data_IF_008941788433
#
_entry.id   IF_008941788433
#
_cell.length_a   1.000
_cell.length_b   1.000
_cell.length_c   1.000
_cell.angle_alpha   90.00
_cell.angle_beta   90.00
_cell.angle_gamma   90.00
#
_symmetry.space_group_name_H-M   'P 1'
#
loop_
_entity.id
_entity.type
_entity.pdbx_description
1 polymer ?
#
# COMPACT_ATOMS: atom_id res chain seq x y z
N UNK A 1 -45.64 -6.79 37.65
CA UNK A 1 -46.63 -5.55 36.50
C UNK A 1 -44.88 -6.24 36.22
N UNK A 2 -45.04 -6.56 34.60
CA UNK A 2 -43.74 -6.86 33.86
C UNK A 2 -43.29 -6.07 32.97
N UNK A 3 -42.27 -5.94 32.65
CA UNK A 3 -41.54 -4.62 31.65
C UNK A 3 -41.76 -5.07 29.98
N UNK A 4 -42.41 -4.35 29.49
CA UNK A 4 -42.78 -4.54 28.02
C UNK A 4 -41.56 -4.65 27.01
N UNK A 5 -41.04 -5.55 26.50
CA UNK A 5 -40.70 -6.14 25.98
C UNK A 5 -40.70 -5.66 24.76
N UNK A 6 -40.34 -4.16 23.82
CA UNK A 6 -40.35 -3.56 22.33
C UNK A 6 -39.51 -4.31 21.35
N UNK A 7 -40.07 -5.69 20.62
CA UNK A 7 -39.76 -5.90 19.51
C UNK A 7 -39.05 -5.19 18.91
N UNK A 8 -38.02 -5.41 18.72
CA UNK A 8 -37.13 -4.77 17.49
C UNK A 8 -37.32 -5.67 16.53
N UNK A 9 -38.09 -5.25 15.41
CA UNK A 9 -38.76 -5.98 13.91
C UNK A 9 -37.54 -6.40 13.61
N UNK A 10 -37.16 -7.67 13.52
CA UNK A 10 -35.83 -8.20 12.28
C UNK A 10 -36.58 -7.59 10.67
N UNK A 11 -35.25 -7.14 10.13
CA UNK A 11 -34.98 -6.75 8.76
C UNK A 11 -35.54 -7.92 7.84
N UNK A 12 -36.58 -7.28 7.14
CA UNK A 12 -37.02 -8.55 6.05
C UNK A 12 -36.22 -9.58 5.12
N UNK A 13 -36.02 -10.53 5.33
CA UNK A 13 -34.87 -11.01 4.43
C UNK A 13 -34.61 -10.67 2.95
N UNK A 14 -36.00 -10.62 2.39
CA UNK A 14 -35.45 -9.53 1.02
C UNK A 14 -34.45 -8.38 1.38
N UNK A 15 -34.76 -7.46 2.48
CA UNK A 15 -33.61 -6.13 2.77
C UNK A 15 -32.08 -6.96 2.58
N UNK A 16 -32.06 -7.84 3.48
CA UNK A 16 -30.94 -8.62 3.86
C UNK A 16 -30.38 -9.38 2.76
N UNK A 17 -30.66 -9.56 1.55
CA UNK A 17 -30.90 -10.23 0.34
C UNK A 17 -30.22 -9.19 -0.30
N UNK A 18 -30.81 -8.12 -0.92
CA UNK A 18 -30.28 -6.83 -1.50
C UNK A 18 -28.53 -6.23 -0.73
N UNK A 19 -28.85 -6.26 0.54
CA UNK A 19 -27.63 -6.02 0.87
C UNK A 19 -26.37 -6.87 0.61
N UNK A 20 -26.34 -8.11 0.80
CA UNK A 20 -25.41 -9.15 0.22
C UNK A 20 -25.35 -8.96 -0.86
N UNK A 21 -25.83 -8.80 -1.81
CA UNK A 21 -26.04 -8.18 -3.89
C UNK A 21 -25.11 -7.19 -3.41
N UNK A 22 -25.15 -6.09 -2.82
CA UNK A 22 -24.32 -4.53 -3.32
C UNK A 22 -23.03 -4.89 -2.61
N UNK A 23 -22.75 -5.70 -1.95
CA UNK A 23 -21.37 -5.51 -1.04
C UNK A 23 -20.70 -6.56 -2.21
N UNK A 24 -21.46 -8.07 -3.22
CA UNK A 24 -20.59 -8.66 -3.72
C UNK A 24 -20.61 -8.25 -4.56
N UNK A 25 -21.27 -7.15 -5.54
CA UNK A 25 -21.42 -5.75 -6.66
C UNK A 25 -20.12 -4.95 -6.60
N UNK A 26 -20.02 -4.84 -5.08
CA UNK A 26 -18.73 -3.77 -4.47
C UNK A 26 -17.44 -4.21 -4.66
N UNK A 27 -17.31 -5.33 -4.53
CA UNK A 27 -16.12 -6.39 -4.38
C UNK A 27 -15.72 -6.63 -5.30
N UNK A 28 -16.67 -6.95 -6.52
CA UNK A 28 -15.85 -7.19 -7.99
C UNK A 28 -15.55 -5.71 -8.28
N UNK A 29 -16.22 -4.78 -8.51
CA UNK A 29 -15.70 -3.30 -8.88
C UNK A 29 -14.62 -3.14 -8.51
N UNK A 30 -14.59 -3.57 -7.13
CA UNK A 30 -13.00 -3.17 -6.51
C UNK A 30 -12.14 -3.78 -7.29
N UNK A 31 -12.37 -5.46 -7.20
CA UNK A 31 -11.19 -6.02 -8.01
C UNK A 31 -10.84 -5.81 -9.52
N UNK A 32 -12.25 -5.51 -10.21
CA UNK A 32 -12.13 -5.57 -11.84
C UNK A 32 -11.34 -4.07 -11.87
N UNK A 33 -11.87 -3.20 -11.30
CA UNK A 33 -10.98 -2.10 -11.33
C UNK A 33 -9.21 -1.98 -11.02
N UNK A 34 -8.93 -2.83 -9.99
CA UNK A 34 -7.99 -2.66 -9.62
C UNK A 34 -6.73 -3.57 -10.46
N UNK A 35 -7.52 -4.95 -11.21
CA UNK A 35 -6.83 -5.61 -12.20
C UNK A 35 -6.72 -4.96 -13.49
N UNK A 36 -8.15 -4.64 -13.69
CA UNK A 36 -8.15 -3.81 -15.69
C UNK A 36 -7.12 -2.63 -15.19
N UNK A 37 -7.11 -1.50 -14.65
CA UNK A 37 -6.16 -0.73 -14.79
C UNK A 37 -4.59 -0.90 -14.64
N UNK A 38 -4.57 -1.94 -13.77
CA UNK A 38 -3.13 -2.43 -13.82
C UNK A 38 -2.33 -3.24 -15.14
N UNK A 39 -3.26 -4.19 -15.24
CA UNK A 39 -3.26 -4.84 -16.92
C UNK A 39 -3.17 -4.33 -17.99
N UNK A 40 -4.03 -3.35 -18.20
CA UNK A 40 -4.34 -2.56 -19.10
C UNK A 40 -3.04 -1.86 -19.76
N UNK A 41 -2.88 -2.43 -21.17
CA UNK A 41 -1.72 -2.15 -21.99
C UNK A 41 -0.39 -2.38 -21.30
N UNK A 42 -0.04 -2.95 -20.67
CA UNK A 42 0.95 -3.37 -19.48
C UNK A 42 2.57 -3.18 -20.25
N UNK A 43 2.85 -3.81 -21.61
CA UNK A 43 3.52 -3.55 -22.60
C UNK A 43 3.58 -2.48 -23.32
N UNK A 44 2.58 -1.51 -23.16
CA UNK A 44 2.42 -0.20 -23.97
C UNK A 44 4.16 0.14 -24.42
N UNK A 45 4.89 0.58 -23.76
CA UNK A 45 6.24 0.88 -23.81
C UNK A 45 6.91 0.23 -23.69
N UNK A 46 7.61 -0.19 -24.85
CA UNK A 46 8.96 -1.19 -25.57
C UNK A 46 10.23 -0.03 -24.79
N UNK A 47 10.11 -0.21 -23.49
CA UNK A 47 11.56 0.69 -23.17
C UNK A 47 11.48 0.44 -21.49
N UNK A 48 12.73 0.36 -21.28
CA UNK A 48 12.46 0.51 -19.66
C UNK A 48 12.39 2.07 -19.10
N UNK A 49 11.02 2.00 -18.23
CA UNK A 49 10.45 3.31 -17.49
C UNK A 49 11.13 3.28 -15.82
N UNK A 50 11.67 4.58 -15.88
CA UNK A 50 12.42 4.82 -14.06
C UNK A 50 13.32 3.66 -14.23
N UNK A 51 13.17 3.45 -12.63
CA UNK A 51 14.09 2.28 -12.42
C UNK A 51 13.92 0.67 -12.49
N UNK A 52 13.18 0.70 -13.66
CA UNK A 52 13.25 -0.61 -14.45
C UNK A 52 14.50 -1.15 -15.11
N UNK A 53 15.08 0.52 -15.33
CA UNK A 53 16.81 0.48 -15.53
C UNK A 53 17.80 -0.15 -14.93
N UNK A 54 17.14 -0.47 -13.40
CA UNK A 54 18.18 -0.86 -12.46
C UNK A 54 17.44 -2.64 -12.18
N UNK A 55 16.00 -2.22 -11.74
CA UNK A 55 15.67 -3.74 -11.55
C UNK A 55 15.80 -4.47 -12.29
N UNK A 56 14.73 -4.45 -13.39
CA UNK A 56 14.69 -5.65 -14.53
C UNK A 56 15.87 -6.22 -14.95
N UNK A 57 17.07 -5.30 -14.88
CA UNK A 57 18.28 -5.53 -15.22
C UNK A 57 18.81 -7.10 -14.63
N UNK A 58 18.91 -6.34 -13.10
CA UNK A 58 19.52 -7.32 -11.93
C UNK A 58 18.44 -8.17 -11.74
N UNK A 59 17.42 -8.20 -12.26
CA UNK A 59 15.98 -9.39 -12.22
C UNK A 59 16.84 -10.64 -13.27
N UNK A 60 17.40 -10.44 -14.61
CA UNK A 60 17.92 -10.98 -15.84
C UNK A 60 19.43 -11.11 -15.09
N UNK A 61 19.55 -10.59 -14.22
CA UNK A 61 21.27 -11.06 -13.98
C UNK A 61 21.19 -11.95 -13.31
N UNK A 62 20.33 -12.28 -12.51
CA UNK A 62 20.14 -12.96 -11.63
C UNK A 62 19.71 -14.67 -11.53
N UNK A 63 18.73 -14.35 -13.12
CA UNK A 63 18.36 -15.57 -13.90
C UNK A 63 19.82 -15.96 -14.32
N UNK A 64 20.82 -15.38 -14.91
CA UNK A 64 21.94 -15.48 -15.58
C UNK A 64 22.94 -16.16 -14.86
N UNK A 65 22.62 -15.93 -13.68
CA UNK A 65 23.77 -16.20 -12.37
C UNK A 65 24.97 -15.45 -12.30
N UNK A 66 24.41 -13.76 -12.62
CA UNK A 66 25.55 -13.01 -12.89
C UNK A 66 25.48 -11.86 -11.31
N UNK A 67 26.56 -11.71 -10.21
CA UNK A 67 26.84 -11.14 -9.19
C UNK A 67 26.32 -9.61 -9.15
N UNK A 68 25.16 -9.16 -8.93
CA UNK A 68 24.68 -7.53 -8.78
C UNK A 68 24.92 -6.96 -7.59
N UNK A 69 25.20 -5.44 -7.71
CA UNK A 69 25.02 -4.76 -6.09
C UNK A 69 23.62 -3.91 -6.61
N UNK A 70 22.98 -3.73 -5.54
CA UNK A 70 21.85 -2.99 -5.46
C UNK A 70 21.98 -2.40 -3.79
N UNK A 71 21.52 -0.87 -3.99
CA UNK A 71 20.92 -0.25 -2.71
C UNK A 71 20.41 -0.86 -1.61
N UNK A 72 19.28 -1.80 -2.65
CA UNK A 72 17.97 -2.77 -1.85
C UNK A 72 18.06 -3.89 -1.44
N UNK A 73 17.58 -4.75 -0.55
CA UNK A 73 17.82 -6.14 -0.40
C UNK A 73 16.59 -6.60 -1.57
N UNK A 74 17.34 -7.67 -1.57
CA UNK A 74 17.21 -8.52 -3.13
C UNK A 74 15.76 -9.61 -3.33
N UNK A 75 14.81 -9.45 -2.39
CA UNK A 75 13.66 -10.08 -2.63
C UNK A 75 11.99 -9.14 -3.92
N UNK A 76 12.38 -8.08 -3.80
CA UNK A 76 11.92 -7.51 -4.85
C UNK A 76 12.38 -7.96 -6.32
N UNK A 77 13.87 -8.01 -6.91
CA UNK A 77 14.50 -8.54 -8.12
C UNK A 77 14.26 -10.12 -8.15
N UNK A 78 14.29 -10.65 -7.09
CA UNK A 78 13.78 -12.47 -7.48
C UNK A 78 12.47 -12.11 -7.97
N UNK A 79 11.52 -11.45 -6.69
CA UNK A 79 10.13 -11.76 -7.50
C UNK A 79 9.81 -11.23 -9.53
N UNK A 80 10.47 -10.27 -9.50
CA UNK A 80 10.46 -9.57 -11.32
C UNK A 80 11.20 -10.62 -11.83
N UNK A 81 12.64 -11.12 -11.26
CA UNK A 81 13.74 -12.36 -11.99
C UNK A 81 12.25 -13.98 -12.40
N UNK A 82 11.58 -14.38 -11.09
CA UNK A 82 10.75 -14.97 -11.24
C UNK A 82 9.22 -14.88 -12.14
N UNK A 83 9.05 -13.56 -12.32
CA UNK A 83 7.81 -13.87 -13.13
C UNK A 83 8.73 -13.37 -14.44
N UNK A 84 9.91 -13.09 -14.95
CA UNK A 84 10.52 -13.50 -16.44
C UNK A 84 10.47 -14.79 -16.48
N UNK A 85 10.75 -15.51 -15.52
CA UNK A 85 10.83 -17.19 -15.72
C UNK A 85 9.65 -17.59 -15.72
N UNK A 86 8.61 -17.46 -14.91
CA UNK A 86 7.49 -17.79 -15.60
C UNK A 86 6.90 -17.79 -16.91
N UNK A 87 6.63 -16.05 -16.96
CA UNK A 87 6.35 -15.70 -18.69
C UNK A 87 7.17 -16.58 -19.54
N UNK A 88 8.35 -17.32 -19.52
CA UNK A 88 8.88 -17.97 -20.76
C UNK A 88 8.59 -19.17 -20.58
N UNK A 89 8.49 -20.11 -19.09
CA UNK A 89 8.58 -21.58 -19.18
C UNK A 89 6.76 -21.41 -19.18
N UNK A 90 5.67 -20.89 -18.49
CA UNK A 90 4.55 -21.18 -18.14
C UNK A 90 3.73 -20.36 -19.86
N UNK A 91 3.51 -21.33 -20.72
CA UNK A 91 2.66 -20.39 -22.11
C UNK A 91 1.53 -20.43 -21.92
N UNK A 92 0.61 -20.84 -20.82
CA UNK A 92 -0.80 -20.25 -20.55
C UNK A 92 -0.91 -19.23 -19.80
N UNK A 93 0.16 -18.32 -19.49
CA UNK A 93 -0.45 -17.65 -18.63
C UNK A 93 -1.15 -16.25 -19.30
N UNK A 94 -2.42 -16.10 -18.37
CA UNK A 94 -3.21 -15.11 -19.73
C UNK A 94 -2.29 -13.61 -19.94
N UNK A 95 -1.30 -13.25 -19.99
CA UNK A 95 -0.50 -11.64 -19.42
C UNK A 95 -0.37 -11.44 -21.17
N UNK A 96 -1.38 -10.22 -21.14
CA UNK A 96 -1.21 -8.94 -22.04
C UNK A 96 -2.53 -10.15 -22.93
N UNK A 97 -3.56 -9.02 -22.90
CA UNK A 97 -4.85 -9.27 -24.11
C UNK A 97 -4.11 -8.43 -25.23
N UNK A 98 -4.01 -9.05 -26.12
CA UNK A 98 -3.76 -8.24 -27.35
C UNK A 98 -2.04 -8.25 -27.09
N UNK A 99 -0.85 -8.38 -26.40
CA UNK A 99 0.55 -8.04 -26.58
C UNK A 99 0.89 -9.66 -27.10
N UNK A 100 1.01 -10.50 -27.21
CA UNK A 100 2.10 -11.88 -27.58
C UNK A 100 1.76 -11.88 -29.09
N UNK A 101 1.21 -11.51 -29.96
CA UNK A 101 1.29 -11.30 -31.09
C UNK A 101 2.00 -9.97 -32.16
N UNK A 102 2.59 -9.51 -30.73
CA UNK A 102 3.92 -8.27 -31.39
C UNK A 102 5.34 -8.41 -31.66
N UNK A 103 6.12 -9.57 -31.12
CA UNK A 103 7.08 -10.05 -31.02
C UNK A 103 8.00 -8.65 -30.41
N UNK A 104 7.60 -7.69 -29.94
CA UNK A 104 7.96 -6.61 -29.31
C UNK A 104 8.89 -7.13 -27.77
N UNK A 105 10.16 -6.63 -27.96
CA UNK A 105 11.32 -6.64 -27.08
C UNK A 105 12.07 -5.65 -26.81
N UNK A 106 12.06 -5.20 -25.46
CA UNK A 106 13.05 -4.09 -24.68
C UNK A 106 13.93 -4.10 -25.25
N UNK A 107 15.08 -3.15 -26.18
CA UNK A 107 16.11 -3.14 -26.87
C UNK A 107 17.22 -3.36 -25.88
N UNK A 108 17.10 -2.81 -24.47
CA UNK A 108 18.25 -3.38 -23.47
C UNK A 108 18.16 -4.34 -23.20
N UNK A 109 17.58 -5.24 -23.02
CA UNK A 109 17.38 -6.13 -22.47
C UNK A 109 16.90 -7.48 -23.16
N UNK A 110 16.56 -7.20 -24.58
CA UNK A 110 16.05 -8.37 -25.30
C UNK A 110 14.59 -8.97 -25.08
N UNK A 111 14.19 -8.56 -23.81
CA UNK A 111 13.04 -9.32 -23.32
C UNK A 111 11.35 -8.84 -23.33
N UNK A 112 10.41 -9.40 -23.55
CA UNK A 112 9.08 -8.68 -23.78
C UNK A 112 8.68 -7.78 -22.25
N UNK A 113 8.83 -6.62 -22.65
CA UNK A 113 7.89 -5.77 -21.24
C UNK A 113 7.17 -6.01 -20.47
N UNK A 114 5.76 -6.96 -21.10
CA UNK A 114 5.31 -7.74 -19.87
C UNK A 114 5.86 -8.78 -19.07
N UNK A 115 7.13 -9.52 -19.70
CA UNK A 115 7.75 -10.53 -19.05
C UNK A 115 8.19 -9.96 -17.49
N UNK A 116 8.97 -8.75 -17.20
CA UNK A 116 9.22 -8.01 -15.93
C UNK A 116 8.19 -7.14 -15.50
N UNK A 117 6.96 -6.93 -16.07
CA UNK A 117 5.58 -6.25 -15.51
C UNK A 117 4.57 -6.50 -14.81
N UNK A 118 4.32 -8.20 -15.17
CA UNK A 118 3.40 -8.24 -15.21
C UNK A 118 3.55 -8.66 -13.32
N UNK A 119 3.79 -9.51 -12.60
CA UNK A 119 3.66 -9.44 -11.28
C UNK A 119 4.01 -8.67 -10.63
N UNK A 120 4.67 -7.12 -10.44
CA UNK A 120 4.45 -6.40 -10.24
C UNK A 120 2.87 -6.03 -10.08
N UNK A 121 2.00 -5.74 -11.26
CA UNK A 121 0.65 -5.46 -11.81
C UNK A 121 -0.12 -6.51 -11.09
N UNK A 122 0.35 -7.90 -10.70
CA UNK A 122 -0.89 -8.43 -10.10
C UNK A 122 -0.63 -8.63 -8.74
N UNK A 123 0.73 -8.30 -8.34
CA UNK A 123 0.99 -8.21 -6.47
C UNK A 123 0.20 -6.82 -6.30
N UNK A 124 0.31 -5.49 -7.17
CA UNK A 124 -0.22 -4.33 -6.94
C UNK A 124 -1.94 -4.46 -6.56
N UNK A 125 -2.28 -5.49 -7.98
CA UNK A 125 -3.69 -5.67 -7.55
C UNK A 125 -4.59 -6.13 -6.91
N UNK A 126 -3.51 -7.14 -6.11
CA UNK A 126 -3.91 -7.47 -4.64
C UNK A 126 -3.99 -6.55 -3.36
N UNK A 127 -3.14 -5.47 -3.47
CA UNK A 127 -3.00 -4.55 -2.39
C UNK A 127 -4.80 -4.04 -2.40
N UNK A 128 -5.22 -3.60 -3.19
CA UNK A 128 -6.65 -2.88 -2.42
C UNK A 128 -7.51 -4.12 -1.94
N UNK A 129 -7.46 -5.32 -2.04
CA UNK A 129 -8.09 -6.69 -1.73
C UNK A 129 -7.47 -6.85 -0.47
N UNK A 130 -6.14 -6.77 -0.20
CA UNK A 130 -5.67 -6.87 1.65
C UNK A 130 -6.55 -5.29 2.38
N UNK A 131 -6.63 -4.22 1.67
CA UNK A 131 -6.95 -2.97 2.24
C UNK A 131 -8.26 -3.62 2.25
N UNK A 132 -9.41 -3.89 1.77
CA UNK A 132 -11.14 -4.52 2.11
C UNK A 132 -11.12 -5.29 3.17
N UNK A 133 -10.22 -6.26 2.92
CA UNK A 133 -9.70 -7.23 4.09
C UNK A 133 -9.22 -6.96 5.72
N UNK A 134 -8.23 -5.86 5.82
CA UNK A 134 -7.71 -5.55 7.11
C UNK A 134 -9.20 -4.80 7.55
N UNK A 135 -9.27 -3.71 6.54
CA UNK A 135 -10.94 -2.79 6.72
C UNK A 135 -11.83 -3.14 7.36
N UNK A 136 -12.84 -4.72 6.99
CA UNK A 136 -13.51 -5.30 7.36
C UNK A 136 -12.74 -6.12 8.85
N UNK A 137 -11.72 -6.75 8.95
CA UNK A 137 -11.45 -6.79 10.31
C UNK A 137 -11.77 -5.91 11.17
N UNK A 138 -10.96 -4.76 10.91
CA UNK A 138 -11.46 -4.15 11.91
C UNK A 138 -12.98 -3.31 12.13
N UNK A 139 -13.86 -3.55 10.83
CA UNK A 139 -14.98 -3.35 11.55
C UNK A 139 -16.08 -4.34 12.29
N UNK A 140 -15.43 -5.64 12.20
CA UNK A 140 -16.61 -6.37 12.92
C UNK A 140 -16.18 -6.55 14.09
N UNK A 141 -15.13 -6.28 14.73
CA UNK A 141 -14.48 -6.51 16.03
C UNK A 141 -15.60 -5.64 17.00
N UNK A 142 -16.01 -4.54 16.73
CA UNK A 142 -16.77 -3.30 17.39
C UNK A 142 -17.91 -2.50 16.97
N UNK A 143 -18.27 -2.91 15.92
CA UNK A 143 -19.39 -2.19 15.60
C UNK A 143 -20.95 -2.96 15.74
N UNK A 144 -21.43 -2.40 16.03
CA UNK A 144 -23.12 -2.91 15.80
C UNK A 144 -23.59 -2.43 14.44
N UNK A 145 -23.30 -1.70 13.68
CA UNK A 145 -23.23 -1.26 12.15
C UNK A 145 -21.82 -2.26 11.33
N UNK A 146 -22.54 -3.49 11.07
CA UNK A 146 -21.71 -4.27 10.11
C UNK A 146 -21.37 -3.37 8.79
N UNK A 147 -21.16 -2.39 9.10
CA UNK A 147 -21.37 -1.60 7.40
C UNK A 147 -19.96 -1.96 6.73
N UNK A 148 -19.87 -2.21 5.46
CA UNK A 148 -19.33 -2.58 4.19
C UNK A 148 -18.68 -0.98 3.46
N UNK A 149 -19.09 -0.51 4.08
CA UNK A 149 -19.02 1.08 3.44
C UNK A 149 -17.28 1.52 3.69
N UNK A 150 -16.86 1.15 5.13
CA UNK A 150 -15.31 1.48 4.96
C UNK A 150 -14.47 0.69 4.49
N UNK A 151 -14.73 -0.68 4.24
CA UNK A 151 -14.19 -1.76 3.34
C UNK A 151 -13.74 -1.40 2.07
N UNK A 152 -15.09 -1.30 1.18
CA UNK A 152 -15.16 -0.85 0.07
C UNK A 152 -14.64 0.71 -0.33
N UNK A 153 -14.73 1.44 0.14
CA UNK A 153 -14.36 3.17 0.11
C UNK A 153 -13.06 2.70 0.29
N UNK A 154 -12.02 1.98 1.28
CA UNK A 154 -10.75 1.62 1.41
C UNK A 154 -10.34 1.60 0.18
N UNK A 155 -10.91 -0.24 -0.54
CA UNK A 155 -10.19 -0.51 -1.37
C UNK A 155 -10.28 0.16 -2.53
N UNK A 156 -11.55 0.90 -2.69
CA UNK A 156 -11.89 1.81 -3.64
C UNK A 156 -10.61 2.82 -4.59
N UNK A 157 -10.62 3.37 -3.05
CA UNK A 157 -9.11 4.51 -2.79
C UNK A 157 -8.03 3.97 -3.08
N UNK A 158 -7.55 3.27 -2.79
CA UNK A 158 -6.11 2.10 -3.40
C UNK A 158 -6.36 2.22 -4.74
N UNK A 159 -7.67 1.42 -5.27
CA UNK A 159 -7.23 0.83 -6.11
C UNK A 159 -7.66 2.06 -7.50
N UNK A 160 -7.92 3.10 -7.52
CA UNK A 160 -8.08 4.27 -8.04
C UNK A 160 -7.07 5.39 -7.96
N UNK A 161 -5.93 5.36 -6.97
CA UNK A 161 -5.15 5.93 -6.77
C UNK A 161 -3.72 5.93 -8.06
N UNK A 162 -3.47 7.22 -8.27
CA UNK A 162 -2.68 7.27 -9.96
C UNK A 162 -1.28 6.85 -9.47
N UNK A 163 -0.79 6.92 -8.24
CA UNK A 163 0.55 6.52 -7.88
C UNK A 163 0.49 4.56 -7.93
N UNK A 164 -0.21 4.65 -6.48
CA UNK A 164 -0.36 2.91 -6.78
C UNK A 164 -1.08 2.14 -8.02
N UNK A 165 -1.30 2.63 -8.98
CA UNK A 165 -1.81 2.20 -10.39
C UNK A 165 0.28 2.52 -10.50
N UNK A 166 0.66 3.51 -11.03
CA UNK A 166 1.80 3.84 -11.70
C UNK A 166 2.80 2.46 -11.15
N UNK A 167 3.40 2.68 -10.08
CA UNK A 167 3.95 2.00 -8.89
C UNK A 167 3.57 0.28 -9.93
N UNK A 168 2.39 0.20 -9.49
CA UNK A 168 2.41 -1.45 -10.39
C UNK A 168 2.48 -2.14 -11.39
N UNK A 169 2.77 -0.77 -12.51
CA UNK A 169 2.53 -1.28 -13.78
C UNK A 169 4.00 -1.81 -14.38
N UNK A 170 4.73 -0.98 -13.62
CA UNK A 170 6.46 -1.12 -14.20
C UNK A 170 6.98 -2.10 -13.13
N UNK A 171 8.54 -2.44 -13.50
CA UNK A 171 9.17 -3.75 -12.36
C UNK A 171 9.59 -2.57 -11.30
N UNK A 172 9.00 -2.20 -10.29
CA UNK A 172 9.52 -1.36 -9.26
C UNK A 172 9.16 -2.04 -7.58
N UNK A 173 9.96 -1.67 -6.88
CA UNK A 173 10.08 -2.31 -5.74
C UNK A 173 9.04 -1.84 -4.51
N UNK A 174 8.23 -0.40 -4.67
CA UNK A 174 7.28 -0.01 -3.65
C UNK A 174 6.26 -1.22 -3.25
N UNK A 175 5.62 -1.35 -4.99
CA UNK A 175 4.55 -2.09 -4.21
C UNK A 175 4.56 -3.80 -3.49
N UNK A 176 5.48 -4.15 -4.12
CA UNK A 176 6.33 -5.24 -3.02
C UNK A 176 6.24 -5.23 -1.08
N UNK A 177 6.70 -3.78 -0.99
CA UNK A 177 7.03 -3.29 0.15
C UNK A 177 5.53 -3.28 1.05
N UNK A 178 4.29 -2.42 0.30
CA UNK A 178 3.11 -2.16 0.55
C UNK A 178 2.54 -3.48 0.60
N UNK A 179 2.30 -4.69 -0.06
CA UNK A 179 1.72 -5.87 -0.26
C UNK A 179 1.82 -6.20 0.74
N UNK A 180 3.31 -6.87 1.13
CA UNK A 180 3.81 -7.34 2.45
C UNK A 180 3.29 -7.15 3.58
N UNK A 181 3.51 -5.66 3.69
CA UNK A 181 3.32 -5.29 5.10
C UNK A 181 1.86 -5.32 5.02
N UNK A 182 1.15 -4.66 4.28
CA UNK A 182 -0.63 -4.90 4.75
C UNK A 182 -0.97 -6.59 5.01
N UNK A 183 -0.01 -7.50 3.87
CA UNK A 183 -0.29 -8.72 4.25
C UNK A 183 0.31 -9.01 5.90
N UNK A 184 0.95 -8.91 6.16
CA UNK A 184 1.38 -8.81 8.15
C UNK A 184 0.89 -8.56 8.56
N UNK A 185 -0.11 -6.95 8.17
CA UNK A 185 -0.89 -6.28 9.48
C UNK A 185 -2.30 -7.12 8.97
N UNK A 186 -2.93 -7.72 8.08
CA UNK A 186 -3.96 -8.22 7.90
C UNK A 186 -3.97 -10.07 9.11
N UNK A 187 -2.98 -10.76 8.34
CA UNK A 187 -2.38 -11.94 9.45
C UNK A 187 -2.59 -11.81 10.62
N UNK A 188 -1.53 -10.78 11.38
CA UNK A 188 -1.62 -10.02 12.83
C UNK A 188 -2.84 -10.04 13.19
N UNK A 189 -3.88 -9.10 12.44
CA UNK A 189 -5.33 -9.30 12.97
C UNK A 189 -6.54 -10.12 13.15
N UNK A 190 -6.03 -10.84 12.37
CA UNK A 190 -6.96 -12.15 12.34
C UNK A 190 -5.97 -13.51 12.80
N UNK A 191 -5.23 -13.21 13.62
CA UNK A 191 -4.55 -14.40 14.59
C UNK A 191 -4.99 -14.46 16.31
N UNK A 192 -6.51 -13.63 16.21
CA UNK A 192 -7.28 -14.17 17.44
C UNK A 192 -8.40 -14.68 16.90
N UNK A 193 -7.70 -16.30 17.13
CA UNK A 193 -8.44 -17.40 17.01
C UNK A 193 -8.78 -18.63 17.95
N UNK A 194 -10.00 -19.51 17.65
CA UNK A 194 -10.49 -20.48 18.20
C UNK A 194 -9.46 -21.04 18.96
N UNK A 195 -8.01 -21.42 18.24
CA UNK A 195 -7.29 -22.63 18.31
C UNK A 195 -5.78 -21.86 18.19
N UNK A 196 -5.09 -22.21 19.15
CA UNK A 196 -3.75 -22.11 19.75
C UNK A 196 -3.16 -22.25 18.46
N UNK A 197 -3.27 -23.32 17.50
CA UNK A 197 -2.50 -23.51 16.55
C UNK A 197 -2.58 -22.79 15.07
N UNK A 198 -3.47 -22.06 15.11
CA UNK A 198 -4.03 -21.34 14.09
C UNK A 198 -3.73 -20.01 14.17
N UNK A 199 -3.60 -19.39 15.84
CA UNK A 199 -3.21 -18.34 16.50
C UNK A 199 -1.45 -18.26 15.80
N UNK A 200 -0.63 -19.19 16.42
CA UNK A 200 0.84 -19.44 16.24
C UNK A 200 1.12 -19.29 14.64
N UNK A 201 0.18 -19.75 13.68
CA UNK A 201 0.48 -19.89 12.22
C UNK A 201 0.42 -19.03 11.67
N UNK A 202 -0.74 -18.22 12.37
CA UNK A 202 -1.14 -16.88 11.37
C UNK A 202 0.12 -15.52 11.86
N UNK A 203 0.68 -15.73 13.09
CA UNK A 203 1.69 -14.49 13.95
C UNK A 203 2.75 -14.97 13.27
N UNK A 204 3.15 -16.52 12.86
CA UNK A 204 4.44 -16.67 11.96
C UNK A 204 4.38 -15.91 10.80
N UNK A 205 3.43 -16.69 10.08
CA UNK A 205 3.22 -15.84 8.40
C UNK A 205 3.03 -14.37 8.75
N UNK A 206 2.36 -14.04 9.30
CA UNK A 206 2.56 -12.28 9.54
C UNK A 206 4.14 -11.95 9.55
N UNK A 207 5.10 -12.66 10.67
CA UNK A 207 6.04 -12.03 11.34
C UNK A 207 7.45 -11.84 9.52
N UNK A 208 6.99 -13.83 8.67
CA UNK A 208 7.57 -13.82 7.99
C UNK A 208 7.20 -13.00 6.89
N UNK A 209 6.36 -12.05 6.64
CA UNK A 209 5.67 -11.36 5.64
C UNK A 209 6.01 -9.83 5.65
N UNK A 210 6.44 -9.74 6.83
CA UNK A 210 7.21 -8.37 7.44
C UNK A 210 8.63 -8.44 7.30
N UNK A 211 8.90 -9.75 7.68
CA UNK A 211 10.64 -10.32 7.45
C UNK A 211 10.62 -9.55 5.42
N UNK A 212 10.21 -10.14 4.43
CA UNK A 212 9.42 -9.77 3.18
C UNK A 212 9.33 -8.41 2.77
N UNK A 213 8.45 -7.64 3.64
CA UNK A 213 8.70 -6.18 3.64
C UNK A 213 10.12 -5.65 3.69
N UNK A 214 10.67 -5.86 4.99
CA UNK A 214 11.74 -5.66 5.13
C UNK A 214 12.92 -5.94 4.10
N UNK A 215 12.80 -7.48 3.62
CA UNK A 215 13.39 -7.41 2.71
C UNK A 215 13.22 -7.16 0.82
N UNK A 216 12.58 -6.00 0.97
CA UNK A 216 12.42 -5.90 -0.39
C UNK A 216 13.07 -4.46 -0.16
N UNK A 217 12.44 -3.48 1.20
CA UNK A 217 13.32 -2.36 0.96
C UNK A 217 13.20 -2.20 2.45
N UNK A 218 14.07 -1.46 3.35
CA UNK A 218 13.90 -1.24 4.87
C UNK A 218 13.32 -0.32 5.54
N UNK A 219 12.28 0.23 4.75
CA UNK A 219 11.44 1.19 5.30
C UNK A 219 9.82 0.18 5.26
N UNK A 220 10.03 -1.03 4.99
CA UNK A 220 9.17 -2.37 5.28
C UNK A 220 9.20 -2.38 7.02
N UNK A 221 9.93 -1.82 7.78
CA UNK A 221 10.07 -1.60 9.22
C UNK A 221 9.17 -0.78 9.55
N UNK A 222 9.00 0.34 8.62
CA UNK A 222 7.60 0.95 9.30
C UNK A 222 6.27 0.21 10.02
N UNK A 223 6.06 -1.12 9.22
CA UNK A 223 4.78 -1.85 9.44
C UNK A 223 5.18 -2.65 11.04
N UNK A 224 6.59 -3.12 10.50
CA UNK A 224 6.59 -3.41 11.83
C UNK A 224 6.61 -2.90 13.36
N UNK A 225 7.20 -1.32 12.79
CA UNK A 225 7.27 -0.58 14.41
C UNK A 225 5.35 -0.08 14.69
N UNK A 226 4.26 -0.11 13.27
CA UNK A 226 3.43 0.16 13.72
C UNK A 226 2.65 -1.02 14.52
N UNK A 227 2.77 -2.34 14.39
CA UNK A 227 1.84 -3.33 15.32
C UNK A 227 2.54 -3.57 16.84
N UNK A 228 4.10 -2.94 16.92
CA UNK A 228 4.61 -3.07 17.84
C UNK A 228 3.74 -2.29 18.76
N UNK A 229 3.87 -0.88 18.12
CA UNK A 229 3.10 -0.12 18.76
C UNK A 229 1.69 0.12 19.16
N UNK A 230 1.43 -0.23 17.83
CA UNK A 230 -0.34 -0.99 18.41
C UNK A 230 -0.95 -2.35 19.62
N UNK A 231 0.31 -3.00 19.36
CA UNK A 231 0.07 -4.28 20.32
C UNK A 231 0.15 -3.40 21.96
N UNK A 232 1.31 -2.22 22.03
CA UNK A 232 1.80 -1.68 23.20
C UNK A 232 0.62 -0.73 23.43
N UNK A 233 -0.03 -0.25 22.39
CA UNK A 233 -1.09 0.68 22.78
C UNK A 233 -2.44 -0.34 23.57
N UNK A 234 -2.52 -1.39 22.84
CA UNK A 234 -4.12 -2.19 23.53
C UNK A 234 -3.95 -2.83 25.30
N UNK A 235 -2.43 -3.03 25.44
CA UNK A 235 -1.80 -3.56 26.77
C UNK A 235 -2.06 -2.32 27.55
N UNK A 236 -1.95 -1.02 27.16
CA UNK A 236 -2.65 0.14 27.97
C UNK A 236 -3.78 0.24 28.21
N UNK A 237 -4.52 -0.38 27.53
CA UNK A 237 -5.70 0.08 27.91
C UNK A 237 -6.84 -1.25 28.72
N UNK A 238 -5.82 -2.24 28.97
CA UNK A 238 -6.43 -3.61 29.46
C UNK A 238 -6.25 -3.33 31.10
N UNK A 239 -6.89 -2.76 31.97
CA UNK A 239 -6.72 -3.04 33.39
C UNK A 239 -6.53 -4.54 33.80
N UNK A 240 -5.32 -4.67 34.76
CA UNK A 240 -4.83 -6.15 35.04
C UNK A 240 -3.90 -6.64 34.04
N UNK A 241 -4.00 -6.55 32.12
CA UNK A 241 -2.42 -6.98 31.84
C UNK A 241 -1.27 -6.47 31.78
N UNK A 242 -1.17 -6.33 32.74
CA UNK A 242 0.79 -5.66 33.04
C UNK A 242 1.67 -5.95 31.26
N UNK A 243 2.85 -5.48 31.47
CA UNK A 243 3.39 -5.76 30.29
C UNK A 243 3.94 -7.04 30.79
N UNK A 244 3.91 -8.19 30.71
CA UNK A 244 3.89 -9.49 31.38
C UNK A 244 5.48 -9.74 30.67
N UNK A 245 6.07 -11.06 31.48
CA UNK A 245 7.33 -11.48 30.22
C UNK A 245 6.60 -12.24 28.88
N UNK A 246 5.51 -12.42 28.68
CA UNK A 246 5.23 -13.59 27.95
C UNK A 246 4.43 -12.52 26.60
N UNK A 247 3.76 -10.87 26.81
CA UNK A 247 3.83 -10.67 25.78
C UNK A 247 5.26 -9.62 25.37
N UNK A 248 5.95 -9.84 25.90
CA UNK A 248 7.19 -9.50 25.46
C UNK A 248 7.77 -10.24 24.62
N UNK A 249 7.78 -11.54 25.33
CA UNK A 249 8.41 -12.87 24.61
C UNK A 249 7.65 -13.03 23.46
N UNK A 250 5.95 -12.86 23.35
CA UNK A 250 5.34 -13.30 21.80
C UNK A 250 5.75 -11.76 20.94
N UNK A 251 6.15 -10.61 21.54
CA UNK A 251 6.19 -9.56 20.17
C UNK A 251 7.89 -9.67 20.18
N UNK A 252 8.54 -9.89 20.89
CA UNK A 252 10.26 -10.33 20.40
C UNK A 252 10.10 -11.35 19.35
N UNK A 253 9.33 -12.45 19.59
CA UNK A 253 9.27 -13.33 18.67
C UNK A 253 8.75 -13.14 17.39
N UNK A 254 7.33 -12.95 17.46
CA UNK A 254 6.92 -12.62 16.35
C UNK A 254 7.14 -11.50 15.10
N UNK A 255 7.18 -10.30 16.08
CA UNK A 255 7.66 -9.35 15.26
C UNK A 255 9.31 -8.46 15.36
N UNK A 256 10.10 -9.65 15.95
CA UNK A 256 11.78 -9.50 16.53
C UNK A 256 12.23 -10.82 15.11
N UNK A 257 12.35 -11.89 15.98
CA UNK A 257 12.83 -12.92 15.35
C UNK A 257 12.34 -13.58 13.88
N UNK A 258 10.99 -13.83 14.02
CA UNK A 258 10.72 -14.43 12.35
C UNK A 258 10.79 -13.43 11.71
N UNK A 259 10.79 -12.14 11.50
CA UNK A 259 10.76 -11.52 10.42
C UNK A 259 12.11 -11.43 10.24
N UNK A 260 12.99 -10.90 11.09
CA UNK A 260 14.92 -11.27 10.90
C UNK A 260 15.10 -13.06 10.56
N UNK A 261 14.77 -13.82 10.77
CA UNK A 261 14.90 -15.12 10.30
C UNK A 261 14.54 -15.41 8.90
N UNK A 262 13.34 -14.72 8.22
CA UNK A 262 12.89 -14.57 7.14
C UNK A 262 13.83 -13.83 5.90
N UNK A 263 14.01 -12.55 6.64
CA UNK A 263 15.15 -11.65 6.08
C UNK A 263 16.50 -12.13 6.07
N UNK A 264 16.74 -13.14 7.02
CA UNK A 264 18.32 -13.61 6.92
C UNK A 264 18.11 -14.29 5.79
N UNK A 265 16.86 -15.53 5.60
CA UNK A 265 16.68 -16.49 4.41
C UNK A 265 16.83 -15.54 3.29
N UNK A 266 16.32 -14.82 2.99
CA UNK A 266 15.73 -13.86 1.91
C UNK A 266 17.54 -13.64 1.28
N UNK A 267 18.25 -13.41 1.89
CA UNK A 267 19.68 -12.92 1.85
C UNK A 267 20.34 -14.04 0.88
N UNK A 268 19.80 -15.02 1.75
CA UNK A 268 20.89 -16.73 1.33
C UNK A 268 21.43 -16.74 -0.23
N UNK A 269 20.47 -16.63 -1.77
CA UNK A 269 20.99 -16.64 -2.72
C UNK A 269 21.74 -15.91 -3.53
N UNK A 270 22.13 -14.86 -2.92
CA UNK A 270 22.54 -13.88 -3.15
C UNK A 270 23.85 -13.63 -2.72
N UNK A 271 24.09 -13.97 -1.61
CA UNK A 271 25.59 -14.20 -0.47
C UNK A 271 25.72 -15.59 -1.61
N UNK A 272 25.43 -16.64 -1.99
CA UNK A 272 25.83 -17.81 -2.52
C UNK A 272 26.26 -16.95 -3.63
N UNK A 273 25.45 -16.25 -4.56
CA UNK A 273 25.96 -15.82 -5.49
C UNK A 273 27.37 -14.97 -5.89
N UNK A 274 27.28 -13.78 -4.83
CA UNK A 274 28.58 -12.80 -4.69
C UNK A 274 29.70 -13.70 -3.91
N UNK A 275 29.48 -14.65 -3.18
CA UNK A 275 30.32 -14.69 -1.88
C UNK A 275 31.02 -13.76 -0.63
N UNK A 276 29.67 -13.26 -0.64
CA UNK A 276 29.99 -11.86 0.00
C UNK A 276 29.39 -12.77 1.42
N UNK A 277 29.67 -11.92 2.79
CA UNK A 277 28.95 -12.41 4.02
C UNK A 277 27.70 -11.66 4.30
N UNK A 278 26.90 -11.58 4.95
CA UNK A 278 26.13 -11.02 5.58
C UNK A 278 26.49 -9.83 5.94
N UNK A 279 27.30 -9.81 7.27
CA UNK A 279 27.62 -8.60 7.25
C UNK A 279 28.68 -7.29 6.37
N UNK A 280 29.08 -8.13 5.64
CA UNK A 280 29.64 -6.77 4.47
C UNK A 280 28.56 -6.21 3.30
N UNK A 281 28.14 -7.28 3.38
CA UNK A 281 26.47 -6.89 2.29
C UNK A 281 25.75 -5.54 2.72
N UNK A 282 25.47 -5.65 4.25
CA UNK A 282 25.00 -4.94 4.91
C UNK A 282 25.51 -3.51 5.60
N UNK A 283 27.08 -3.76 5.95
CA UNK A 283 27.54 -2.55 5.62
C UNK A 283 27.90 -1.37 4.40
N UNK A 284 28.21 -2.18 3.24
CA UNK A 284 28.00 -1.41 2.05
C UNK A 284 26.85 -1.31 1.52
N UNK A 285 25.56 -1.85 1.88
CA UNK A 285 24.50 -0.77 1.97
C UNK A 285 24.38 -0.03 2.87
N UNK A 286 24.76 -0.18 4.09
CA UNK A 286 24.16 1.31 5.00
C UNK A 286 25.63 2.77 4.68
N UNK A 287 26.68 1.73 3.63
CA UNK A 287 27.67 3.04 3.45
C UNK A 287 27.13 3.44 2.22
N UNK A 288 26.82 2.89 1.98
CA UNK A 288 25.75 3.71 0.04
C UNK A 288 25.00 4.76 0.52
N UNK A 289 23.96 3.87 1.66
CA UNK A 289 23.06 5.15 2.11
C UNK A 289 23.52 6.68 2.81
N UNK A 290 24.67 6.35 3.13
CA UNK A 290 25.18 7.56 3.78
C UNK A 290 25.56 8.69 3.00
N UNK A 291 26.37 7.96 1.92
CA UNK A 291 27.18 8.45 0.60
C UNK A 291 26.36 8.89 -0.47
N UNK A 292 25.16 8.96 -0.54
CA UNK A 292 24.28 9.43 -1.54
C UNK A 292 24.10 10.68 -1.28
N UNK A 293 25.18 11.54 -1.44
CA UNK A 293 24.84 13.15 -1.41
C UNK A 293 24.11 14.03 -2.61
N UNK A 294 24.36 13.04 -3.72
CA UNK A 294 23.43 13.64 -5.06
C UNK A 294 21.84 14.21 -4.85
N UNK A 295 21.55 15.38 -5.24
CA UNK A 295 20.69 15.82 -5.24
C UNK A 295 20.29 15.89 -6.63
N UNK A 296 19.19 14.76 -6.73
CA UNK A 296 18.70 15.18 -7.79
C UNK A 296 17.36 16.15 -7.91
N UNK A 297 17.12 16.74 -9.40
CA UNK A 297 15.59 17.47 -9.06
C UNK A 297 14.76 17.04 -8.56
N UNK A 298 14.12 15.24 -8.65
CA UNK A 298 12.96 14.80 -7.92
C UNK A 298 13.23 14.88 -6.75
N UNK A 299 14.22 15.18 -6.09
CA UNK A 299 14.49 14.87 -4.34
C UNK A 299 12.97 15.34 -3.89
N UNK A 300 12.48 15.14 -2.69
CA UNK A 300 10.84 15.85 -1.91
C UNK A 300 11.33 15.15 -0.75
N UNK A 301 11.02 16.64 0.70
CA UNK A 301 10.81 16.30 1.60
C UNK A 301 9.96 15.23 2.52
N UNK A 302 10.09 14.64 2.98
CA UNK A 302 9.02 13.73 3.71
C UNK A 302 8.15 14.56 3.91
N UNK A 303 7.56 15.56 4.88
CA UNK A 303 6.84 16.60 5.43
C UNK A 303 5.98 16.76 3.99
N UNK A 304 6.30 17.37 2.47
CA UNK A 304 5.58 17.34 1.60
C UNK A 304 5.04 16.30 0.57
N UNK A 305 5.12 15.20 1.39
CA UNK A 305 4.43 14.14 0.37
C UNK A 305 2.99 14.01 0.87
N UNK A 306 2.32 14.15 1.84
CA UNK A 306 1.07 14.38 1.95
C UNK A 306 0.31 14.99 1.04
N UNK A 307 1.08 16.33 0.79
CA UNK A 307 0.28 17.37 -0.11
C UNK A 307 0.55 17.28 -1.64
N UNK A 308 1.54 15.86 -1.85
CA UNK A 308 1.86 15.82 -3.45
C UNK A 308 2.94 16.71 -3.98
N UNK A 309 3.21 17.47 -3.13
CA UNK A 309 4.03 18.69 -4.14
C UNK A 309 5.10 18.68 -5.35
N UNK A 310 5.73 17.27 -4.95
CA UNK A 310 6.69 17.38 -5.90
C UNK A 310 6.66 15.31 -6.41
N UNK A 311 5.86 15.20 -7.24
CA UNK A 311 5.58 13.92 -7.99
C UNK A 311 6.59 13.75 -9.03
N UNK A 312 6.87 12.76 -9.35
CA UNK A 312 7.84 12.27 -10.12
C UNK A 312 7.59 11.46 -11.74
N UNK A 313 8.52 12.22 -12.85
CA UNK A 313 8.15 12.06 -14.19
C UNK A 313 8.67 10.81 -14.63
N UNK A 314 8.19 9.88 -15.02
CA UNK A 314 8.98 8.07 -14.97
C UNK A 314 9.59 7.89 -16.54
N UNK A 315 8.28 8.82 -17.00
CA UNK A 315 8.68 8.58 -18.65
C UNK A 315 8.39 9.56 -19.34
N UNK A 316 8.57 9.80 -20.37
CA UNK A 316 7.80 11.48 -21.37
C UNK A 316 8.77 11.00 -22.86
N UNK A 317 7.53 10.89 -23.71
CA UNK A 317 7.90 10.58 -25.35
C UNK A 317 7.14 11.73 -25.95
N UNK A 318 7.52 12.41 -26.97
CA UNK A 318 6.62 13.25 -27.95
C UNK A 318 6.84 12.89 -28.82
N UNK A 319 5.33 12.53 -29.94
CA UNK A 319 5.31 12.20 -31.29
C UNK A 319 5.10 13.35 -31.97
N UNK A 320 5.09 15.04 -31.57
CA UNK A 320 4.59 16.04 -32.54
C UNK A 320 2.91 16.25 -31.73
N UNK A 321 1.83 15.52 -32.28
CA UNK A 321 0.92 15.97 -32.10
C UNK A 321 0.21 15.53 -30.77
N UNK A 322 1.09 14.21 -30.62
CA UNK A 322 1.12 13.58 -29.14
C UNK A 322 2.20 13.58 -28.18
N UNK A 323 1.79 13.63 -26.85
CA UNK A 323 2.81 13.32 -25.96
C UNK A 323 2.72 12.08 -24.84
N UNK A 324 3.31 11.03 -25.01
CA UNK A 324 2.92 10.22 -23.86
C UNK A 324 3.98 10.34 -22.72
N UNK A 325 3.12 11.09 -21.34
CA UNK A 325 4.23 10.94 -20.08
C UNK A 325 2.76 10.10 -19.40
N UNK A 326 4.38 9.66 -17.93
CA UNK A 326 3.72 8.75 -16.86
C UNK A 326 4.59 9.43 -15.67
N UNK A 327 4.08 9.75 -15.01
CA UNK A 327 3.78 10.25 -13.62
C UNK A 327 3.54 9.47 -11.95
N UNK A 328 4.47 9.73 -11.55
CA UNK A 328 4.18 9.08 -9.84
C UNK A 328 3.09 10.00 -9.22
N UNK A 329 2.49 10.86 -9.82
CA UNK A 329 1.26 11.22 -8.98
C UNK A 329 0.38 10.56 -8.43
N UNK A 330 -0.47 10.53 -7.71
CA UNK A 330 -1.36 10.24 -6.51
C UNK A 330 -2.54 10.64 -7.38
N UNK A 331 -3.91 10.36 -6.82
CA UNK A 331 -5.21 11.28 -6.90
C UNK A 331 -5.08 12.57 -5.75
N UNK A 332 -4.64 14.12 -6.52
CA UNK A 332 -4.81 14.66 -5.51
C UNK A 332 -6.03 15.04 -4.57
N UNK A 333 -7.16 14.99 -5.01
CA UNK A 333 -8.21 14.88 -4.08
C UNK A 333 -7.99 14.24 -2.95
N UNK A 334 -8.19 13.03 -3.45
CA UNK A 334 -7.96 11.80 -2.61
C UNK A 334 -6.68 11.86 -1.16
N UNK A 335 -5.67 12.27 -2.11
CA UNK A 335 -4.56 12.69 -1.14
C UNK A 335 -4.62 13.49 -0.25
N UNK A 336 -5.16 14.77 -0.72
CA UNK A 336 -5.70 15.96 0.59
C UNK A 336 -6.47 16.17 1.12
N UNK A 337 -7.74 15.36 1.38
CA UNK A 337 -8.93 14.88 1.93
C UNK A 337 -8.21 13.66 2.75
N UNK A 338 -7.41 13.05 2.42
CA UNK A 338 -6.71 11.63 3.35
C UNK A 338 -5.75 12.73 4.06
N UNK A 339 -5.06 13.34 3.93
CA UNK A 339 -4.08 14.39 4.76
C UNK A 339 -4.88 15.27 5.63
N UNK A 340 -6.08 15.84 5.30
CA UNK A 340 -7.02 16.68 6.18
C UNK A 340 -7.73 15.74 7.10
N UNK A 341 -8.35 14.31 6.74
CA UNK A 341 -8.98 13.39 8.01
C UNK A 341 -7.85 13.00 8.44
N UNK A 342 -6.19 12.66 8.43
CA UNK A 342 -5.50 12.21 9.68
C UNK A 342 -5.39 12.99 10.67
N UNK A 343 -4.99 14.62 10.15
CA UNK A 343 -5.04 15.61 10.95
C UNK A 343 -6.20 16.12 11.96
N UNK A 344 -7.38 16.10 11.18
CA UNK A 344 -8.94 16.00 12.35
C UNK A 344 -8.54 14.66 12.86
N UNK A 345 -8.46 13.50 12.89
CA UNK A 345 -8.50 12.36 13.65
C UNK A 345 -7.20 12.81 14.61
N UNK A 346 -6.05 13.31 14.30
CA UNK A 346 -5.34 13.68 15.43
C UNK A 346 -5.74 14.89 16.32
N UNK A 347 -6.08 15.67 15.94
CA UNK A 347 -6.19 17.34 16.55
C UNK A 347 -7.79 16.84 17.68
N UNK A 348 -8.81 15.64 16.78
CA UNK A 348 -9.88 14.93 18.05
C UNK A 348 -9.62 13.99 19.22
N UNK A 349 -8.25 12.98 19.10
CA UNK A 349 -7.57 12.63 19.84
C UNK A 349 -7.08 13.01 20.84
N UNK A 350 -6.24 14.63 20.73
CA UNK A 350 -5.56 15.49 21.42
C UNK A 350 -6.74 16.16 22.32
N UNK A 351 -7.79 16.67 21.61
CA UNK A 351 -8.57 17.23 22.34
C UNK A 351 -9.42 16.11 23.40
N UNK A 352 -10.13 15.33 22.82
CA UNK A 352 -10.61 14.46 23.61
C UNK A 352 -9.19 14.10 25.01
N UNK A 353 -8.33 14.05 24.78
CA UNK A 353 -7.42 13.67 26.30
C UNK A 353 -7.24 14.82 26.83
N UNK A 354 -6.90 16.31 26.14
CA UNK A 354 -7.05 17.36 27.02
C UNK A 354 -8.43 17.67 27.79
N UNK A 355 -9.37 17.23 27.73
CA UNK A 355 -10.64 17.62 28.73
C UNK A 355 -11.07 16.51 29.31
N UNK A 356 -10.82 15.11 28.93
CA UNK A 356 -10.89 13.87 29.96
C UNK A 356 -9.98 14.14 31.10
N UNK A 357 -8.73 15.06 31.52
CA UNK A 357 -7.68 14.87 32.24
C UNK A 357 -6.84 13.95 32.75
N UNK A 358 -6.85 12.86 31.71
CA UNK A 358 -6.37 11.94 31.97
C UNK A 358 -5.95 10.94 30.78
N UNK A 359 -5.29 9.26 30.63
CA UNK A 359 -5.06 8.48 30.19
C UNK A 359 -6.49 7.46 29.71
N UNK A 360 -7.94 7.79 29.89
CA UNK A 360 -9.00 7.05 29.76
C UNK A 360 -9.69 7.27 27.99
N UNK A 361 -9.11 6.42 27.51
CA UNK A 361 -9.40 6.44 26.25
C UNK A 361 -11.13 5.61 25.97
N UNK A 362 -11.73 6.60 25.19
CA UNK A 362 -12.89 5.95 24.92
C UNK A 362 -12.47 4.30 24.27
N UNK A 363 -13.18 2.99 24.81
CA UNK A 363 -13.08 1.87 24.42
C UNK A 363 -13.49 1.82 22.76
N UNK A 364 -14.34 2.58 22.63
CA UNK A 364 -15.50 2.87 21.22
C UNK A 364 -14.34 2.83 19.67
N UNK A 365 -13.60 3.55 19.82
CA UNK A 365 -12.93 3.60 18.48
C UNK A 365 -11.30 3.43 17.99
N UNK A 366 -10.88 2.06 18.36
CA UNK A 366 -10.24 1.05 18.48
C UNK A 366 -9.22 1.69 17.22
N UNK A 367 -10.03 1.53 16.16
CA UNK A 367 -9.76 1.14 14.54
C UNK A 367 -9.17 2.53 13.87
N UNK A 368 -9.81 4.03 14.32
CA UNK A 368 -8.84 5.21 14.12
C UNK A 368 -7.31 5.19 15.10
N UNK A 369 -7.33 4.54 15.68
CA UNK A 369 -6.21 4.76 16.34
C UNK A 369 -5.12 3.94 15.98
N UNK A 370 -5.67 2.68 15.77
CA UNK A 370 -4.71 1.80 14.50
C UNK A 370 -4.45 2.28 13.10
N UNK A 371 -5.02 3.25 12.57
CA UNK A 371 -5.03 3.42 11.08
C UNK A 371 -4.04 5.13 11.38
N UNK A 372 -4.15 5.83 12.78
CA UNK A 372 -3.08 6.78 13.04
C UNK A 372 -1.57 6.25 13.47
N UNK A 373 -1.85 4.81 14.14
CA UNK A 373 -0.56 4.51 14.77
C UNK A 373 0.36 3.80 13.36
N UNK A 374 -0.50 3.60 12.31
CA UNK A 374 -0.12 2.91 11.04
C UNK A 374 0.47 3.97 10.19
N UNK A 375 0.12 4.73 9.71
CA UNK A 375 0.37 6.39 9.34
C UNK A 375 1.45 6.77 9.96
N UNK A 376 1.82 7.16 11.61
CA UNK A 376 2.33 7.91 11.78
C UNK A 376 4.61 6.82 11.54
N UNK A 377 3.91 5.80 11.94
CA UNK A 377 5.05 4.63 11.91
C UNK A 377 5.73 4.63 10.38
N UNK A 378 4.88 4.92 9.34
CA UNK A 378 5.55 4.62 8.26
C UNK A 378 5.69 6.05 7.55
N UNK A 379 5.58 7.18 8.39
CA UNK A 379 5.83 8.50 7.90
C UNK A 379 6.67 9.56 8.64
N UNK A 380 6.54 9.04 10.24
CA UNK A 380 7.43 10.38 10.79
C UNK A 380 9.27 9.51 10.99
N UNK A 381 9.64 8.58 10.89
CA UNK A 381 10.69 8.22 10.90
C UNK A 381 11.37 8.61 9.35
N UNK A 382 10.89 9.38 8.56
CA UNK A 382 11.61 9.40 7.45
C UNK A 382 12.31 11.10 7.79
N UNK A 383 12.26 11.90 9.50
CA UNK A 383 12.62 12.91 9.83
C UNK A 383 14.13 12.61 10.17
N UNK A 384 14.50 11.52 10.43
CA UNK A 384 15.74 10.83 10.43
C UNK A 384 16.70 10.75 9.49
N UNK A 385 16.04 10.60 8.37
CA UNK A 385 16.61 10.61 6.80
C UNK A 385 16.91 11.81 6.35
N UNK A 386 18.73 11.99 5.61
CA UNK A 386 19.13 13.38 5.26
C UNK A 386 19.19 13.66 4.03
N UNK A 387 18.91 12.23 3.22
CA UNK A 387 19.58 12.01 1.88
C UNK A 387 18.44 12.40 1.31
N UNK A 388 18.36 12.59 -0.27
CA UNK A 388 17.68 12.51 -1.33
C UNK A 388 16.30 11.75 -1.12
N UNK A 389 15.14 11.99 -0.47
CA UNK A 389 14.00 11.22 -0.75
C UNK A 389 12.86 10.90 -2.10
N UNK A 390 12.18 10.21 -2.15
CA UNK A 390 10.94 10.64 -2.74
C UNK A 390 9.31 10.26 -2.61
N UNK A 391 8.84 10.84 -3.07
CA UNK A 391 7.03 10.98 -3.26
C UNK A 391 6.26 9.27 -2.54
N UNK A 392 7.52 8.44 -3.64
CA UNK A 392 7.08 7.16 -3.44
C UNK A 392 7.00 6.09 -2.14
N UNK A 393 7.60 6.42 -1.25
CA UNK A 393 8.47 6.38 0.05
C UNK A 393 6.91 6.54 1.05
N UNK A 394 5.96 7.35 0.52
CA UNK A 394 4.89 8.09 0.97
C UNK A 394 4.05 6.71 0.91
N UNK A 395 3.77 5.81 -0.09
CA UNK A 395 2.91 4.74 -0.40
C UNK A 395 2.40 4.15 1.30
N UNK A 396 3.41 3.58 2.55
CA UNK A 396 3.17 2.55 2.91
C UNK A 396 2.21 3.49 4.12
N UNK A 397 2.47 5.11 4.23
CA UNK A 397 1.34 5.50 4.92
C UNK A 397 0.62 6.37 4.63
N UNK A 398 0.32 6.35 3.02
CA UNK A 398 -0.77 6.74 2.54
C UNK A 398 -1.90 5.66 2.26
N UNK A 399 -1.69 4.35 2.39
CA UNK A 399 -2.55 3.30 2.39
C UNK A 399 -3.78 3.89 3.63
N UNK A 400 -2.75 3.80 5.12
CA UNK A 400 -3.58 4.08 6.28
C UNK A 400 -4.08 5.88 6.01
N UNK A 401 -3.92 6.74 5.34
CA UNK A 401 -4.48 7.81 5.45
C UNK A 401 -5.72 7.56 4.53
N UNK A 402 -5.65 6.62 3.21
CA UNK A 402 -7.04 6.48 2.73
C UNK A 402 -7.78 5.49 3.67
N UNK A 403 -7.56 4.84 4.28
CA UNK A 403 -8.33 4.16 4.78
C UNK A 403 -8.78 4.77 6.16
N UNK A 404 -8.11 5.88 6.51
CA UNK A 404 -8.64 7.19 7.92
C UNK A 404 -9.88 7.69 6.92
N UNK A 405 -9.65 8.05 6.13
CA UNK A 405 -10.71 8.89 5.35
C UNK A 405 -11.53 8.06 5.05
N UNK A 406 -11.66 6.93 4.55
CA UNK A 406 -12.68 6.06 3.73
C UNK A 406 -13.54 5.56 5.75
N UNK A 407 -12.89 5.85 6.90
CA UNK A 407 -13.68 5.12 7.71
C UNK A 407 -14.24 6.27 8.69
N UNK A 408 -13.95 7.84 8.37
CA UNK A 408 -14.69 9.02 8.74
C UNK A 408 -16.33 9.15 7.79
N UNK A 409 -15.77 8.66 6.24
CA UNK A 409 -16.79 8.81 5.14
C UNK A 409 -18.14 7.64 5.32
N UNK A 410 -17.65 6.84 6.29
CA UNK A 410 -18.67 5.37 6.75
C UNK A 410 -19.08 6.03 7.98
N UNK A 411 -18.67 6.77 8.95
CA UNK A 411 -19.13 7.39 9.52
C UNK A 411 -20.45 8.50 9.36
N UNK A 412 -20.10 8.99 8.42
CA UNK A 412 -20.92 10.27 7.84
C UNK A 412 -21.78 9.98 7.11
N UNK A 413 -22.17 8.74 6.44
CA UNK A 413 -23.00 7.90 5.60
C UNK A 413 -23.75 6.97 6.17
N UNK A 414 -23.41 6.87 7.53
CA UNK A 414 -24.11 6.24 8.33
C UNK A 414 -25.71 6.73 8.50
N UNK A 415 -26.72 5.49 9.26
CA UNK A 415 -27.91 6.07 9.07
C UNK A 415 -28.90 7.41 9.54
N UNK A 416 -28.18 7.50 11.05
CA UNK A 416 -27.90 8.60 11.85
C UNK A 416 -27.16 9.71 11.87
N UNK A 417 -26.64 10.25 10.64
CA UNK A 417 -25.83 11.16 10.38
C UNK A 417 -26.93 12.07 9.57
N UNK A 418 -26.47 13.37 10.52
CA UNK A 418 -27.36 14.69 9.69
C UNK A 418 -27.05 15.11 8.23
N UNK A 419 -27.86 15.39 7.49
CA UNK A 419 -28.19 15.12 5.79
C UNK A 419 -26.73 15.93 5.52
N UNK A 420 -26.36 17.23 5.65
CA UNK A 420 -25.07 17.38 5.23
C UNK A 420 -23.48 16.91 5.42
N UNK A 421 -23.61 16.23 6.62
CA UNK A 421 -22.59 15.26 6.18
C UNK A 421 -22.27 14.37 5.17
N UNK A 422 -23.88 13.54 4.75
CA UNK A 422 -24.26 12.85 3.74
C UNK A 422 -23.38 13.49 2.67
N UNK A 423 -24.15 14.49 1.95
CA UNK A 423 -23.89 15.70 1.01
C UNK A 423 -22.40 15.86 1.14
N UNK A 424 -21.99 16.53 1.97
CA UNK A 424 -20.10 16.54 2.16
C UNK A 424 -19.57 14.94 1.61
N UNK A 425 -20.07 13.83 2.24
CA UNK A 425 -19.38 12.61 1.83
C UNK A 425 -19.52 12.41 0.38
N UNK A 426 -20.56 12.81 -0.43
CA UNK A 426 -20.73 12.76 -1.42
C UNK A 426 -20.18 13.63 -2.85
N UNK A 427 -20.26 14.93 -1.68
CA UNK A 427 -19.37 15.71 -2.97
C UNK A 427 -17.50 15.07 -3.16
N UNK A 428 -17.31 14.65 -2.14
CA UNK A 428 -15.84 14.63 -1.78
C UNK A 428 -15.59 13.18 -2.43
N UNK A 429 -16.65 12.39 -2.42
CA UNK A 429 -16.70 11.35 -3.71
C UNK A 429 -16.61 11.60 -5.02
N UNK A 430 -17.29 12.56 -5.75
CA UNK A 430 -17.31 13.29 -6.54
C UNK A 430 -16.27 13.82 -7.11
N UNK A 431 -16.07 14.75 -6.26
CA UNK A 431 -14.48 15.20 -6.86
C UNK A 431 -13.24 13.87 -6.67
N UNK A 432 -13.00 13.11 -5.86
CA UNK A 432 -12.29 12.07 -6.09
C UNK A 432 -12.23 10.96 -7.28
N UNK A 433 -13.40 10.81 -7.59
CA UNK A 433 -13.54 10.49 -9.13
C UNK A 433 -13.42 11.24 -10.59
N UNK A 434 -13.38 12.77 -10.51
CA UNK A 434 -13.33 13.11 -11.52
C UNK A 434 -11.68 13.34 -11.30
N UNK A 435 -11.34 13.61 -9.95
CA UNK A 435 -9.69 13.76 -10.08
C UNK A 435 -9.02 12.51 -10.67
N UNK A 436 -9.69 11.16 -10.31
CA UNK A 436 -9.26 9.84 -10.75
C UNK A 436 -9.52 9.90 -12.64
N UNK A 437 -10.26 10.68 -13.30
CA UNK A 437 -10.57 9.98 -14.66
C UNK A 437 -9.89 11.60 -15.28
N UNK A 438 -9.57 12.71 -14.77
CA UNK A 438 -8.88 13.47 -15.20
C UNK A 438 -7.55 13.32 -15.32
N UNK A 439 -6.76 12.63 -13.80
CA UNK A 439 -4.94 12.55 -14.39
C UNK A 439 -4.81 10.89 -14.75
N UNK A 440 -5.58 10.08 -15.25
CA UNK A 440 -5.97 8.71 -15.22
C UNK A 440 -4.70 8.52 -16.07
N UNK A 441 -4.91 9.09 -17.65
CA UNK A 441 -3.75 9.29 -18.61
C UNK A 441 -2.37 9.37 -18.14
N UNK A 442 -1.59 10.05 -17.25
CA UNK A 442 -0.60 10.10 -16.52
C UNK A 442 -0.43 8.64 -16.01
N UNK A 443 -1.51 8.38 -15.15
CA UNK A 443 -0.71 6.58 -14.92
C UNK A 443 -0.70 5.60 -15.76
N UNK A 444 -1.37 5.78 -17.04
CA UNK A 444 -1.43 4.62 -18.09
C UNK A 444 -0.50 5.02 -18.94
N UNK A 445 0.02 6.17 -19.10
CA UNK A 445 0.88 6.84 -20.07
C UNK A 445 -0.02 7.08 -21.29
N UNK A 446 -1.17 7.32 -21.35
CA UNK A 446 -2.26 7.27 -22.67
C UNK A 446 -1.34 8.53 -23.21
N UNK A 447 -2.17 8.54 -24.98
CA UNK A 447 -1.80 9.81 -25.70
C UNK A 447 -2.70 10.86 -24.97
N UNK A 448 -1.87 12.55 -24.62
CA UNK A 448 -2.63 13.48 -24.42
C UNK A 448 -1.83 14.16 -25.47
N UNK A 449 -2.75 15.87 -25.94
CA UNK A 449 -1.96 16.64 -26.26
C UNK A 449 -1.06 17.67 -25.43
N UNK A 450 -0.25 18.42 -25.78
CA UNK A 450 0.71 19.04 -25.17
C UNK A 450 -0.39 19.72 -24.18
N UNK A 451 -1.19 21.04 -24.59
CA UNK A 451 -2.36 21.34 -23.88
C UNK A 451 -2.82 20.81 -22.56
N UNK A 452 -3.28 19.32 -23.45
CA UNK A 452 -3.74 18.46 -22.26
C UNK A 452 -3.39 18.13 -21.13
N UNK A 453 -2.07 17.75 -21.51
CA UNK A 453 -0.92 17.21 -20.60
C UNK A 453 -0.53 19.05 -19.67
N UNK A 454 -0.42 20.02 -20.11
CA UNK A 454 -0.30 21.17 -19.15
C UNK A 454 -1.36 21.48 -18.27
N UNK A 455 -2.79 21.42 -18.64
CA UNK A 455 -3.54 21.82 -17.61
C UNK A 455 -3.62 20.60 -16.62
N UNK A 456 -3.21 19.86 -16.62
CA UNK A 456 -2.83 18.82 -15.23
C UNK A 456 -1.18 19.05 -14.85
N UNK A 457 -0.90 19.71 -15.07
CA UNK A 457 0.34 20.03 -13.69
C UNK A 457 0.07 21.56 -12.99
N UNK A 458 -1.11 21.60 -11.89
CA UNK A 458 -1.56 22.40 -10.95
C UNK A 458 -0.53 22.90 -10.08
N UNK A 459 0.15 22.42 -9.72
CA UNK A 459 1.80 23.16 -9.13
C UNK A 459 2.92 23.15 -10.35
N UNK A 460 3.62 24.41 -9.85
CA UNK A 460 4.79 24.44 -10.89
C UNK A 460 6.11 23.44 -10.20
N UNK A 461 5.75 22.72 -9.01
CA UNK A 461 6.84 21.45 -9.11
C UNK A 461 6.25 20.14 -9.54
N UNK A 462 4.85 20.07 -9.92
CA UNK A 462 4.38 18.82 -11.25
C UNK A 462 5.18 19.10 -12.08
N UNK A 463 5.64 20.22 -12.82
CA UNK A 463 6.95 19.52 -14.19
C UNK A 463 7.81 19.78 -13.75
#
# INVERSE_FOLDING_TARGET
MRPFYTGQKRPAKTIRRFGKLAVRFGLVVVVGLSFGLRFWQIGRFNSLVFDEIYFAKFAQAYLEGFPVFDAHPPLGKYLIATGMWLYDHVPVLPVGIGERAAGRVTAEIGLSPVSYRWVNAFVGACIPILVVAIARTLSTERSQNNSWIFSLLAGTFVAIDGLFITESRYALLNVYVVFFGLLGHWLWLSAEADSRWREISLRVLAGASLGAAIGVKWNGLGYVLSLFLWESYQLQKSPGLRFGRRVAIRQATYLGVVPFVFYWFIWWPHLQLTGETFTSVHWRLFTFHQQLDAVQVACSKWYTWPLLIKPIAYWYEDFGETVHAVNNLGNPALWWLSAAAVLLLCLSRLWQRLQRGGLLMDRRSDAGSYLLIGYVSNWVPWVLVRRCTYLYLHMPAAVFGFMTLAWLMDRWLAGGSPMGAKVMAGLMLGAIALAFLFWLPLSLGSPLTPEQLQLRWWLPSWI
#
